data_IF_845532607491
#
_entry.id   IF_845532607491
#
_cell.length_a   1.000
_cell.length_b   1.000
_cell.length_c   1.000
_cell.angle_alpha   90.00
_cell.angle_beta   90.00
_cell.angle_gamma   90.00
#
_symmetry.space_group_name_H-M   'P 1'
#
loop_
_entity.id
_entity.type
_entity.pdbx_description
1 polymer ?
#
# COMPACT_ATOMS: atom_id res chain seq x y z
N UNK A 1 -7.53 -42.73 -59.41
CA UNK A 1 -7.70 -43.41 -58.00
C UNK A 1 -8.57 -42.19 -57.00
N UNK A 2 -9.71 -42.62 -57.19
CA UNK A 2 -10.47 -41.59 -56.10
C UNK A 2 -10.46 -42.54 -54.53
N UNK A 3 -10.01 -41.33 -54.03
CA UNK A 3 -10.61 -41.57 -52.33
C UNK A 3 -12.27 -41.64 -52.02
N UNK A 4 -12.84 -42.44 -52.07
CA UNK A 4 -14.10 -42.38 -51.04
C UNK A 4 -14.13 -41.92 -49.69
N UNK A 5 -14.68 -40.57 -49.28
CA UNK A 5 -14.40 -40.33 -48.04
C UNK A 5 -15.66 -40.95 -47.40
N UNK A 6 -15.44 -41.67 -46.11
CA UNK A 6 -16.99 -42.42 -45.16
C UNK A 6 -17.62 -41.02 -44.72
N UNK A 7 -18.85 -41.36 -44.49
CA UNK A 7 -20.10 -40.30 -43.66
C UNK A 7 -19.72 -39.99 -43.01
N UNK A 8 -18.58 -40.58 -41.58
CA UNK A 8 -18.00 -39.95 -40.69
C UNK A 8 -17.37 -38.94 -40.74
N UNK A 9 -16.16 -39.35 -41.74
CA UNK A 9 -15.80 -37.69 -41.96
C UNK A 9 -16.43 -36.69 -42.78
N UNK A 10 -17.16 -36.89 -43.49
CA UNK A 10 -18.51 -35.94 -43.92
C UNK A 10 -18.88 -35.21 -43.16
N UNK A 11 -19.23 -35.61 -42.38
CA UNK A 11 -20.10 -35.06 -40.71
C UNK A 11 -18.87 -34.11 -40.46
N UNK A 12 -17.85 -35.00 -39.86
CA UNK A 12 -16.93 -33.85 -39.22
C UNK A 12 -16.32 -32.76 -40.25
N UNK A 13 -16.66 -32.65 -40.91
CA UNK A 13 -15.97 -31.25 -41.94
C UNK A 13 -17.13 -30.42 -41.51
N UNK A 14 -18.35 -30.93 -41.95
CA UNK A 14 -19.69 -29.71 -41.70
C UNK A 14 -19.51 -29.41 -40.25
N UNK A 15 -19.18 -29.86 -39.24
CA UNK A 15 -19.00 -28.97 -37.77
C UNK A 15 -18.05 -28.68 -37.96
N UNK A 16 -16.74 -28.16 -38.17
CA UNK A 16 -15.37 -27.83 -37.94
C UNK A 16 -15.72 -26.55 -39.31
N UNK A 17 -16.24 -26.51 -40.23
CA UNK A 17 -16.82 -25.77 -41.00
C UNK A 17 -18.06 -24.74 -40.02
N UNK A 18 -18.87 -25.37 -39.71
CA UNK A 18 -20.06 -24.84 -39.03
C UNK A 18 -19.21 -23.24 -37.69
N UNK A 19 -18.32 -24.07 -37.28
CA UNK A 19 -17.55 -23.68 -35.73
C UNK A 19 -17.00 -22.61 -36.06
N UNK A 20 -16.07 -22.60 -37.33
CA UNK A 20 -15.41 -21.64 -38.30
C UNK A 20 -16.24 -20.34 -38.38
N UNK A 21 -17.29 -20.30 -39.35
CA UNK A 21 -18.19 -19.85 -39.64
C UNK A 21 -18.83 -18.81 -38.15
N UNK A 22 -19.08 -19.66 -37.07
CA UNK A 22 -19.48 -19.26 -35.87
C UNK A 22 -18.02 -17.67 -35.20
N UNK A 23 -17.02 -18.40 -35.59
CA UNK A 23 -15.83 -17.56 -34.72
C UNK A 23 -15.50 -16.60 -36.18
N UNK A 24 -15.90 -16.91 -37.25
CA UNK A 24 -15.63 -15.34 -38.05
C UNK A 24 -16.90 -14.61 -37.85
N UNK A 25 -18.05 -14.82 -37.80
CA UNK A 25 -19.20 -13.57 -37.71
C UNK A 25 -18.90 -13.25 -36.31
N UNK A 26 -18.49 -14.06 -34.88
CA UNK A 26 -18.45 -13.06 -33.68
C UNK A 26 -17.17 -12.08 -33.65
N UNK A 27 -16.30 -12.29 -34.53
CA UNK A 27 -14.92 -11.41 -34.90
C UNK A 27 -15.63 -10.37 -35.81
N UNK A 28 -16.06 -10.63 -36.78
CA UNK A 28 -16.59 -9.48 -37.42
C UNK A 28 -17.90 -8.55 -36.44
N UNK A 29 -18.85 -8.99 -35.62
CA UNK A 29 -19.20 -8.26 -34.54
C UNK A 29 -18.80 -7.42 -33.86
N UNK A 30 -17.38 -8.05 -33.03
CA UNK A 30 -16.92 -7.12 -32.43
C UNK A 30 -15.99 -6.03 -33.04
N UNK A 31 -15.76 -6.21 -34.46
CA UNK A 31 -14.80 -5.33 -35.34
C UNK A 31 -15.68 -4.21 -35.38
N UNK A 32 -17.09 -4.01 -35.79
CA UNK A 32 -18.22 -3.58 -36.43
C UNK A 32 -18.99 -2.69 -35.60
N UNK A 33 -19.46 -3.28 -34.10
CA UNK A 33 -19.99 -2.44 -33.14
C UNK A 33 -19.08 -2.68 -32.09
N UNK A 34 -18.94 -3.54 -30.86
CA UNK A 34 -17.67 -2.73 -30.23
C UNK A 34 -16.32 -1.97 -30.81
N UNK A 35 -15.81 -2.35 -31.16
CA UNK A 35 -14.85 -1.31 -31.53
C UNK A 35 -15.15 0.17 -31.75
N UNK A 36 -16.73 0.69 -32.94
CA UNK A 36 -16.72 1.69 -33.00
C UNK A 36 -17.45 2.96 -31.74
N UNK A 37 -17.86 1.78 -30.80
CA UNK A 37 -18.69 2.28 -29.45
C UNK A 37 -17.73 2.55 -28.30
N UNK A 38 -16.21 1.74 -28.26
CA UNK A 38 -14.91 2.11 -27.39
C UNK A 38 -14.31 3.35 -28.15
N UNK A 39 -13.85 3.68 -30.10
CA UNK A 39 -13.91 5.26 -30.51
C UNK A 39 -14.56 6.11 -29.42
N UNK A 40 -15.74 6.19 -30.03
CA UNK A 40 -16.98 6.73 -29.31
C UNK A 40 -16.66 7.65 -27.56
N UNK A 41 -16.05 6.18 -26.75
CA UNK A 41 -15.93 6.52 -25.81
C UNK A 41 -14.91 7.12 -25.28
N UNK A 42 -13.61 7.40 -26.25
CA UNK A 42 -12.58 7.57 -26.29
C UNK A 42 -12.08 9.40 -26.61
N UNK A 43 -13.03 9.26 -27.89
CA UNK A 43 -13.56 11.10 -28.17
C UNK A 43 -14.10 11.56 -27.25
N UNK A 44 -15.07 11.30 -26.28
CA UNK A 44 -15.71 12.00 -25.20
C UNK A 44 -14.88 11.83 -24.24
N UNK A 45 -14.65 11.19 -23.69
CA UNK A 45 -13.21 11.17 -22.61
C UNK A 45 -11.99 12.42 -22.67
N UNK A 46 -11.71 12.58 -24.43
CA UNK A 46 -11.12 13.34 -24.68
C UNK A 46 -11.15 14.73 -24.73
N UNK A 47 -12.49 15.30 -25.53
CA UNK A 47 -13.36 16.35 -25.19
C UNK A 47 -13.62 16.78 -23.94
N UNK A 48 -13.87 16.24 -22.88
CA UNK A 48 -14.00 16.68 -21.64
C UNK A 48 -12.34 17.34 -20.89
N UNK A 49 -11.90 16.08 -20.76
CA UNK A 49 -10.09 16.48 -20.55
C UNK A 49 -9.78 18.00 -21.65
N UNK A 50 -9.70 18.38 -22.64
CA UNK A 50 -9.55 19.51 -23.05
C UNK A 50 -10.57 20.34 -23.00
N UNK A 51 -11.55 20.67 -22.79
CA UNK A 51 -12.60 21.28 -21.82
C UNK A 51 -12.32 21.77 -20.44
N UNK A 52 -11.88 20.68 -19.92
CA UNK A 52 -11.20 21.14 -18.16
C UNK A 52 -10.21 21.73 -18.61
N UNK A 53 -8.99 21.68 -19.46
CA UNK A 53 -8.00 22.29 -19.74
C UNK A 53 -7.91 23.57 -20.19
N UNK A 54 -9.05 23.60 -20.76
CA UNK A 54 -9.14 25.17 -21.61
C UNK A 54 -9.60 26.01 -20.31
N UNK A 55 -10.36 25.33 -19.52
CA UNK A 55 -11.07 26.39 -18.39
C UNK A 55 -10.12 26.70 -17.55
N UNK A 56 -8.83 26.27 -17.34
CA UNK A 56 -7.67 26.33 -16.24
C UNK A 56 -6.42 27.15 -16.77
N UNK A 57 -6.99 27.61 -18.18
CA UNK A 57 -5.97 28.54 -18.94
C UNK A 57 -6.31 29.76 -18.79
N UNK A 58 -7.17 30.20 -18.65
CA UNK A 58 -7.91 31.42 -18.59
C UNK A 58 -7.93 32.34 -16.87
N UNK A 59 -7.14 31.60 -15.90
CA UNK A 59 -6.86 31.99 -14.59
C UNK A 59 -5.40 32.76 -14.83
N UNK A 60 -5.16 33.53 -15.40
CA UNK A 60 -3.99 33.93 -15.18
C UNK A 60 -3.53 35.49 -15.67
N UNK A 61 -3.89 36.07 -14.28
CA UNK A 61 -3.21 37.68 -15.08
C UNK A 61 -3.72 38.86 -13.55
N UNK A 62 -2.15 39.35 -12.82
CA UNK A 62 -2.21 40.00 -11.85
C UNK A 62 -2.66 41.45 -12.42
N UNK A 63 -3.09 42.21 -11.15
CA UNK A 63 -2.74 43.74 -11.27
C UNK A 63 -2.81 44.12 -9.74
N UNK A 64 -1.84 44.77 -8.87
CA UNK A 64 -1.34 45.70 -7.94
C UNK A 64 -2.29 46.42 -7.58
N UNK A 65 -3.01 46.52 -6.21
CA UNK A 65 -2.53 48.05 -5.50
C UNK A 65 -3.07 47.80 -3.91
N UNK A 66 -2.12 48.14 -3.50
CA UNK A 66 -2.81 48.76 -1.71
C UNK A 66 -3.75 48.77 -0.96
N UNK A 67 -4.43 48.32 0.17
CA UNK A 67 -4.51 48.55 1.57
C UNK A 67 -4.92 47.53 2.26
N UNK A 68 -4.69 47.52 3.49
CA UNK A 68 -4.87 46.44 4.89
C UNK A 68 -6.35 46.25 5.25
N UNK A 69 -7.23 45.45 5.13
CA UNK A 69 -7.85 44.81 5.84
C UNK A 69 -8.18 42.69 5.30
N UNK A 70 -8.15 42.59 6.82
CA UNK A 70 -8.13 40.97 7.19
C UNK A 70 -9.43 40.36 5.92
N UNK A 71 -9.04 39.89 5.34
CA UNK A 71 -9.67 38.62 4.54
C UNK A 71 -9.93 37.46 5.09
N UNK A 72 -11.31 38.11 5.41
CA UNK A 72 -12.18 35.98 5.99
C UNK A 72 -11.88 35.08 4.70
N UNK A 73 -10.65 34.34 4.62
CA UNK A 73 -10.59 33.59 3.63
C UNK A 73 -11.60 32.59 4.15
N UNK A 74 -12.59 32.13 3.03
CA UNK A 74 -13.69 30.97 2.46
C UNK A 74 -12.90 30.11 2.59
N UNK A 75 -13.53 28.69 3.26
CA UNK A 75 -12.92 27.29 3.73
C UNK A 75 -12.22 26.45 2.20
N UNK A 76 -13.19 27.05 1.29
CA UNK A 76 -12.64 26.44 -0.06
C UNK A 76 -11.41 27.24 -0.71
N UNK A 77 -10.99 28.26 -0.12
CA UNK A 77 -9.48 28.84 -0.34
C UNK A 77 -8.15 27.84 0.07
N UNK A 78 -8.68 27.45 1.28
CA UNK A 78 -7.42 26.73 1.91
C UNK A 78 -7.58 25.05 1.42
N UNK A 79 -9.12 24.51 0.86
CA UNK A 79 -9.53 23.24 0.16
C UNK A 79 -8.84 22.94 -1.43
N UNK A 80 -8.46 24.30 -1.63
CA UNK A 80 -8.10 24.02 -3.63
C UNK A 80 -6.22 24.21 -3.40
N UNK A 81 -5.93 24.57 -2.16
CA UNK A 81 -3.86 24.96 -2.21
C UNK A 81 -3.73 23.63 -1.50
N UNK A 82 -4.60 22.73 -0.59
CA UNK A 82 -3.81 21.92 -0.06
C UNK A 82 -3.97 20.44 -0.75
N UNK A 83 -5.37 20.68 -2.13
CA UNK A 83 -5.81 19.28 -2.63
C UNK A 83 -4.60 18.81 -3.52
N UNK A 84 -3.64 20.19 -3.87
CA UNK A 84 -2.25 19.93 -4.72
C UNK A 84 -1.02 19.72 -3.87
N UNK A 85 -1.33 19.35 -2.42
CA UNK A 85 -0.38 18.81 -1.32
C UNK A 85 -0.01 17.43 -0.93
N UNK A 86 -1.40 16.88 -1.39
CA UNK A 86 -1.05 15.19 -1.11
C UNK A 86 -0.37 14.63 -2.17
N UNK A 87 0.65 15.12 -2.48
CA UNK A 87 1.37 14.16 -3.74
C UNK A 87 2.61 13.37 -2.20
N UNK A 88 2.15 12.37 -2.03
CA UNK A 88 3.15 11.25 -1.48
C UNK A 88 3.47 11.45 -0.34
N UNK A 89 2.55 10.97 0.82
CA UNK A 89 2.98 10.73 2.70
C UNK A 89 3.13 9.94 2.58
N UNK A 90 3.13 8.30 1.85
CA UNK A 90 4.46 6.86 2.10
C UNK A 90 5.50 6.84 1.21
N UNK A 91 6.52 7.23 2.17
CA UNK A 91 7.49 6.23 2.26
C UNK A 91 7.19 5.39 3.39
N UNK A 92 6.33 4.30 2.51
CA UNK A 92 6.46 2.42 3.35
C UNK A 92 7.29 2.43 4.38
N UNK A 93 7.16 2.75 5.63
CA UNK A 93 8.78 2.43 6.58
C UNK A 93 7.99 0.89 6.40
N UNK A 94 9.41 0.08 6.14
CA UNK A 94 9.92 -1.17 6.01
C UNK A 94 10.38 -1.39 7.53
N UNK A 95 8.64 -1.50 8.27
CA UNK A 95 9.32 -1.72 9.17
C UNK A 95 9.61 -3.73 9.70
N UNK A 96 10.65 -3.86 9.80
CA UNK A 96 11.23 -4.96 10.70
C UNK A 96 11.65 -4.52 11.86
N UNK A 97 11.37 -3.42 12.21
CA UNK A 97 12.09 -3.12 14.10
C UNK A 97 11.10 -1.79 14.21
N UNK A 98 11.13 -1.78 15.37
CA UNK A 98 10.41 -0.79 16.10
C UNK A 98 11.72 0.38 15.97
N UNK A 99 10.80 2.12 15.61
CA UNK A 99 11.73 2.88 15.25
C UNK A 99 12.27 3.39 16.90
N UNK A 100 13.35 3.98 17.02
CA UNK A 100 14.22 4.32 17.74
C UNK A 100 13.34 5.03 18.82
N UNK A 101 12.91 6.35 18.07
CA UNK A 101 11.49 7.48 18.56
C UNK A 101 10.24 7.79 17.61
N UNK A 102 9.38 7.85 18.43
CA UNK A 102 8.02 7.80 17.42
C UNK A 102 6.59 8.25 18.64
N UNK A 103 5.85 8.74 17.58
CA UNK A 103 4.64 9.18 18.39
C UNK A 103 3.20 8.03 17.87
N UNK A 104 2.52 7.79 18.54
CA UNK A 104 1.30 6.96 18.59
C UNK A 104 0.04 7.68 18.44
N UNK A 105 -0.58 8.15 17.47
CA UNK A 105 -1.80 9.03 17.33
C UNK A 105 -3.01 8.31 17.05
N UNK A 106 -4.15 8.53 18.07
CA UNK A 106 -5.70 8.19 17.59
C UNK A 106 -6.17 9.69 18.32
N UNK A 107 -7.26 10.04 16.94
CA UNK A 107 -8.25 10.67 17.26
C UNK A 107 -9.84 10.67 17.10
N UNK A 108 -10.50 10.92 17.96
CA UNK A 108 -12.36 10.94 18.21
C UNK A 108 -12.72 11.99 17.22
N UNK A 109 -13.83 11.97 16.29
CA UNK A 109 -14.28 12.88 15.72
C UNK A 109 -15.56 12.79 15.41
N UNK A 110 -16.30 14.01 15.04
CA UNK A 110 -18.10 14.41 14.89
C UNK A 110 -18.31 13.90 14.00
N UNK A 111 -16.76 12.97 12.68
CA UNK A 111 -17.52 12.42 11.19
C UNK A 111 -16.79 12.01 10.70
N UNK A 112 -16.78 11.93 9.47
CA UNK A 112 -15.78 11.25 8.21
C UNK A 112 -14.79 12.23 7.55
N UNK A 113 -15.50 13.24 7.70
CA UNK A 113 -14.83 14.13 6.56
C UNK A 113 -14.37 15.49 7.25
N UNK A 114 -12.90 15.46 6.84
CA UNK A 114 -12.01 16.76 7.59
C UNK A 114 -12.14 18.17 7.27
N UNK A 115 -13.04 18.27 6.78
CA UNK A 115 -13.57 19.53 5.81
C UNK A 115 -14.51 20.11 7.37
N UNK A 116 -15.26 19.41 7.37
CA UNK A 116 -17.14 19.38 7.75
C UNK A 116 -16.73 18.97 8.84
N UNK A 117 -16.37 17.88 9.61
CA UNK A 117 -16.09 17.66 10.76
C UNK A 117 -15.37 17.81 11.91
N UNK A 118 -15.19 17.82 13.01
CA UNK A 118 -14.44 18.19 14.09
C UNK A 118 -13.88 17.19 14.94
N UNK A 119 -12.27 17.44 15.58
CA UNK A 119 -12.27 16.46 16.29
C UNK A 119 -12.07 16.88 17.68
N UNK A 120 -12.72 16.26 18.33
CA UNK A 120 -13.40 15.57 19.55
C UNK A 120 -12.64 15.12 21.12
N UNK A 121 -11.60 14.56 20.37
CA UNK A 121 -10.42 13.76 21.33
C UNK A 121 -9.26 13.81 20.59
N UNK A 122 -7.82 13.84 21.25
CA UNK A 122 -7.02 13.67 20.34
C UNK A 122 -5.91 13.31 21.27
N UNK A 123 -5.37 11.40 21.57
CA UNK A 123 -4.83 10.91 22.27
C UNK A 123 -3.11 10.83 21.43
N UNK A 124 -1.86 11.03 22.24
CA UNK A 124 -0.84 11.25 21.80
C UNK A 124 0.12 10.80 22.74
N UNK A 125 0.97 8.90 22.06
CA UNK A 125 1.98 8.56 23.03
C UNK A 125 3.38 8.91 22.68
N UNK A 126 4.58 9.53 23.16
CA UNK A 126 5.52 9.42 22.73
C UNK A 126 6.07 8.20 23.22
N UNK A 127 6.92 7.76 22.48
CA UNK A 127 8.31 6.42 22.52
C UNK A 127 9.49 7.04 22.51
N UNK A 128 10.47 6.80 23.02
CA UNK A 128 11.84 7.11 22.58
C UNK A 128 12.55 5.60 23.57
N UNK A 129 13.05 4.66 22.52
CA UNK A 129 14.15 3.83 22.96
C UNK A 129 13.18 2.58 23.95
N UNK A 130 11.69 2.38 23.27
CA UNK A 130 10.42 1.84 23.75
C UNK A 130 9.96 1.99 25.04
N UNK A 131 10.56 3.62 25.95
CA UNK A 131 10.17 4.03 27.01
C UNK A 131 9.05 4.80 26.24
N UNK A 132 7.97 5.08 27.29
CA UNK A 132 7.15 6.46 27.06
C UNK A 132 7.76 7.36 27.92
N UNK A 133 8.00 8.53 27.19
CA UNK A 133 8.44 9.36 27.82
C UNK A 133 7.43 10.55 27.84
N UNK A 134 6.53 10.89 26.67
CA UNK A 134 5.12 11.81 26.82
C UNK A 134 4.00 11.40 26.77
N UNK A 135 3.01 11.72 26.95
CA UNK A 135 1.11 11.21 27.07
C UNK A 135 0.41 12.37 27.24
N UNK A 136 -0.44 12.22 26.09
CA UNK A 136 -1.06 13.87 26.51
C UNK A 136 -2.20 12.98 25.61
N UNK A 137 -3.59 13.64 26.41
CA UNK A 137 -4.95 12.62 26.06
C UNK A 137 -6.00 14.04 26.13
N UNK A 138 -6.59 14.69 25.60
CA UNK A 138 -7.49 15.79 25.75
C UNK A 138 -8.75 15.98 24.74
N UNK A 139 -9.72 16.04 25.27
CA UNK A 139 -10.94 16.06 25.33
C UNK A 139 -11.25 17.36 24.92
N UNK A 140 -11.95 17.89 23.21
CA UNK A 140 -12.21 19.14 22.48
C UNK A 140 -13.28 19.57 22.49
N UNK A 141 -14.13 20.78 22.97
CA UNK A 141 -15.29 21.82 22.35
C UNK A 141 -15.06 21.42 20.83
N UNK A 142 -16.27 20.75 19.78
CA UNK A 142 -16.08 20.84 18.46
C UNK A 142 -16.98 21.98 18.00
N UNK A 143 -17.26 22.81 19.10
CA UNK A 143 -17.78 24.13 18.60
C UNK A 143 -19.71 23.78 18.01
N UNK A 144 -19.66 22.40 18.23
CA UNK A 144 -21.03 21.92 16.80
C UNK A 144 -21.70 21.04 18.08
N UNK A 145 -22.64 20.42 17.63
CA UNK A 145 -23.27 19.31 18.68
C UNK A 145 -22.86 17.57 17.67
N UNK A 146 -22.49 17.04 18.55
CA UNK A 146 -21.62 15.99 18.19
C UNK A 146 -22.73 15.03 17.81
N UNK A 147 -22.79 14.10 16.32
CA UNK A 147 -24.05 13.46 16.00
C UNK A 147 -23.83 12.24 16.70
N UNK A 148 -25.42 11.72 16.80
CA UNK A 148 -25.88 10.57 17.68
C UNK A 148 -24.78 9.55 17.22
N UNK A 149 -24.62 8.95 15.54
CA UNK A 149 -24.02 8.13 15.50
C UNK A 149 -22.15 8.46 15.65
N UNK A 150 -21.74 9.69 15.96
CA UNK A 150 -20.19 9.61 16.15
C UNK A 150 -20.14 9.39 17.78
N UNK A 151 -21.11 9.70 18.68
CA UNK A 151 -21.30 9.39 20.03
C UNK A 151 -21.69 8.01 20.34
N UNK A 152 -21.96 7.25 19.55
CA UNK A 152 -22.55 5.50 19.64
C UNK A 152 -21.15 5.02 19.67
N UNK A 153 -20.42 5.60 18.77
CA UNK A 153 -19.23 4.64 18.30
C UNK A 153 -17.51 4.84 18.90
N UNK A 154 -17.78 6.08 19.71
CA UNK A 154 -17.20 6.71 20.84
C UNK A 154 -16.73 6.75 22.26
N UNK A 155 -18.32 7.19 22.17
CA UNK A 155 -18.89 7.16 23.46
C UNK A 155 -18.81 8.95 24.32
N UNK A 156 -18.30 9.69 23.14
CA UNK A 156 -18.30 11.19 23.62
C UNK A 156 -19.36 11.67 23.56
N UNK A 157 -20.18 12.39 24.50
CA UNK A 157 -21.29 13.30 24.21
C UNK A 157 -21.18 14.50 24.89
N UNK A 158 -22.05 15.54 24.18
CA UNK A 158 -21.78 16.73 24.09
C UNK A 158 -21.72 17.16 25.79
N UNK A 159 -22.10 16.37 26.89
CA UNK A 159 -21.88 17.07 28.15
C UNK A 159 -20.45 16.95 28.66
N UNK A 160 -19.51 15.74 27.68
CA UNK A 160 -18.18 15.37 28.26
C UNK A 160 -17.41 16.70 27.62
N UNK A 161 -17.61 16.87 26.39
CA UNK A 161 -16.69 18.01 25.70
C UNK A 161 -16.94 19.59 26.30
N UNK A 162 -18.10 19.80 27.00
CA UNK A 162 -18.71 21.07 27.15
C UNK A 162 -17.47 21.69 28.28
N UNK A 163 -17.37 22.79 27.92
CA UNK A 163 -16.17 23.19 28.61
C UNK A 163 -14.70 23.31 28.32
N UNK A 164 -14.46 21.69 27.41
CA UNK A 164 -13.05 21.70 27.18
C UNK A 164 -12.46 22.63 26.13
N UNK A 165 -11.09 22.59 26.02
CA UNK A 165 -10.55 23.80 24.81
C UNK A 165 -11.21 23.33 23.66
N UNK A 166 -11.31 24.56 22.44
CA UNK A 166 -11.01 24.15 21.46
C UNK A 166 -10.10 23.73 20.55
N UNK A 167 -10.38 23.24 19.61
CA UNK A 167 -9.01 23.02 19.00
C UNK A 167 -7.59 23.74 18.50
N UNK A 168 -8.23 24.88 18.49
CA UNK A 168 -7.23 26.28 17.84
C UNK A 168 -6.50 26.51 19.13
N UNK A 169 -7.17 26.04 20.34
CA UNK A 169 -6.40 26.59 21.74
C UNK A 169 -5.20 25.32 21.90
N UNK A 170 -5.29 24.59 21.73
CA UNK A 170 -4.47 23.43 21.73
C UNK A 170 -3.28 23.17 20.88
N UNK A 171 -3.97 23.90 19.52
CA UNK A 171 -3.25 23.47 18.36
C UNK A 171 -1.56 23.39 18.54
N UNK A 172 -1.05 24.62 18.66
CA UNK A 172 0.49 24.55 19.06
C UNK A 172 0.99 23.43 19.96
N UNK A 173 0.40 23.45 20.56
CA UNK A 173 1.37 22.13 21.42
C UNK A 173 1.21 20.74 20.96
N UNK A 174 0.08 20.36 20.35
CA UNK A 174 -0.57 19.25 19.29
C UNK A 174 0.40 19.29 18.46
N UNK A 175 0.92 20.28 17.55
CA UNK A 175 2.11 20.85 16.37
C UNK A 175 3.31 20.44 17.11
N UNK A 176 3.58 21.06 18.15
CA UNK A 176 5.11 20.53 18.81
C UNK A 176 5.71 19.01 19.06
N UNK A 177 4.23 18.57 19.55
CA UNK A 177 4.38 17.01 19.94
C UNK A 177 4.20 16.17 18.53
N UNK A 178 4.28 16.11 16.88
CA UNK A 178 3.51 15.83 15.94
C UNK A 178 4.94 16.13 14.98
N UNK A 179 5.01 17.66 14.82
CA UNK A 179 5.93 17.77 13.85
C UNK A 179 7.57 17.43 14.16
N UNK A 180 8.23 16.93 12.64
CA UNK A 180 9.41 16.26 12.83
C UNK A 180 9.38 14.79 13.21
N UNK A 181 7.89 14.22 13.94
CA UNK A 181 8.29 12.80 14.34
C UNK A 181 7.93 11.62 12.72
N UNK A 182 7.85 10.43 13.58
CA UNK A 182 7.42 9.05 13.29
C UNK A 182 6.19 9.11 13.54
N UNK A 183 4.95 8.76 13.30
CA UNK A 183 3.72 9.28 13.53
C UNK A 183 2.94 7.68 13.60
N UNK A 184 2.88 6.93 14.23
CA UNK A 184 2.19 5.63 14.50
C UNK A 184 0.21 5.72 14.51
N UNK A 185 -0.25 5.00 13.61
CA UNK A 185 -1.27 4.80 14.17
C UNK A 185 -2.50 4.02 13.56
N UNK A 186 -3.62 3.53 13.70
CA UNK A 186 -3.99 2.42 12.72
C UNK A 186 -5.42 2.91 12.76
N UNK A 187 -5.12 3.14 11.01
CA UNK A 187 -5.53 3.47 9.80
C UNK A 187 -4.72 5.39 9.63
N UNK A 188 -3.65 5.62 10.58
CA UNK A 188 -3.74 6.95 10.75
C UNK A 188 -3.52 7.97 9.79
N UNK A 189 -3.65 7.76 8.10
CA UNK A 189 -3.99 8.55 7.31
C UNK A 189 -5.06 9.20 7.46
N UNK A 190 -6.27 8.49 8.00
CA UNK A 190 -7.62 9.25 8.57
C UNK A 190 -7.21 10.50 9.66
N UNK A 191 -6.09 10.26 10.46
CA UNK A 191 -6.37 11.30 11.77
C UNK A 191 -5.22 12.61 11.45
N UNK A 192 -4.51 11.95 10.28
CA UNK A 192 -3.57 13.18 10.00
C UNK A 192 -4.55 14.25 8.56
N UNK A 193 -5.08 13.68 7.87
CA UNK A 193 -6.46 14.40 7.54
C UNK A 193 -6.72 15.63 8.14
N UNK A 194 -7.62 15.10 9.57
CA UNK A 194 -8.08 15.84 10.56
C UNK A 194 -6.81 16.82 10.66
N UNK A 195 -6.04 16.41 11.13
CA UNK A 195 -4.62 16.99 12.13
C UNK A 195 -4.72 18.34 10.64
N UNK A 196 -4.16 17.89 9.38
CA UNK A 196 -3.70 19.00 8.69
C UNK A 196 -4.18 19.90 8.06
N UNK A 197 -5.86 19.69 8.38
CA UNK A 197 -6.88 20.57 8.13
C UNK A 197 -6.83 21.67 9.50
N UNK A 198 -7.17 20.81 10.29
CA UNK A 198 -6.57 22.39 11.88
C UNK A 198 -5.43 23.00 11.86
N UNK A 199 -4.44 22.23 11.78
CA UNK A 199 -3.13 22.66 11.24
C UNK A 199 -3.31 24.00 10.15
N UNK A 200 -3.52 23.70 9.23
CA UNK A 200 -3.75 24.55 8.29
C UNK A 200 -4.79 25.65 8.47
N UNK A 201 -5.79 25.58 8.95
CA UNK A 201 -6.68 26.38 9.71
C UNK A 201 -5.93 27.66 10.44
N UNK A 202 -4.69 27.25 11.45
CA UNK A 202 -3.91 27.83 12.14
C UNK A 202 -2.37 28.15 11.71
N UNK A 203 -2.43 28.51 9.78
CA UNK A 203 -0.85 28.86 9.58
C UNK A 203 0.07 27.92 10.25
N UNK A 204 -0.29 26.47 10.77
CA UNK A 204 0.93 25.64 10.54
C UNK A 204 1.06 24.68 9.19
N UNK A 205 2.66 24.76 9.04
CA UNK A 205 2.60 23.93 8.14
C UNK A 205 3.21 22.86 8.14
N UNK A 206 3.22 21.70 8.51
CA UNK A 206 3.48 20.85 8.53
C UNK A 206 4.58 20.28 7.63
N UNK A 207 6.03 19.81 7.82
CA UNK A 207 7.09 19.16 7.57
C UNK A 207 6.76 17.57 6.72
N UNK A 208 6.93 17.15 5.58
CA UNK A 208 6.68 15.58 5.49
C UNK A 208 6.62 14.64 6.88
N UNK A 209 5.71 14.17 7.09
CA UNK A 209 5.53 13.35 7.82
C UNK A 209 6.29 11.92 7.38
N UNK A 210 6.94 11.12 7.92
CA UNK A 210 6.94 9.77 8.22
C UNK A 210 5.88 8.80 8.79
N UNK A 211 5.00 8.31 8.09
CA UNK A 211 3.94 7.64 8.67
C UNK A 211 4.09 5.86 8.65
N UNK A 212 3.85 5.39 9.85
CA UNK A 212 3.36 3.92 9.83
C UNK A 212 1.89 3.60 10.17
N UNK A 213 1.34 3.29 9.24
CA UNK A 213 0.12 2.55 9.48
C UNK A 213 0.10 1.09 9.63
N UNK A 214 -0.21 0.87 10.85
CA UNK A 214 -0.16 -0.61 11.63
C UNK A 214 -1.33 -1.00 10.80
N UNK A 215 -2.70 -0.75 10.54
CA UNK A 215 -3.59 -1.33 9.55
C UNK A 215 -3.20 -1.77 8.17
N UNK A 216 -2.17 -1.57 7.77
CA UNK A 216 -1.35 -2.04 6.08
C UNK A 216 0.17 -2.86 6.55
N UNK A 217 0.52 -2.74 7.73
CA UNK A 217 1.52 -3.68 8.80
C UNK A 217 0.91 -5.39 8.74
N UNK A 218 -0.41 -4.76 9.57
CA UNK A 218 -1.57 -5.95 9.72
C UNK A 218 -2.17 -6.58 8.31
N UNK A 219 -2.27 -5.79 7.64
CA UNK A 219 -2.84 -6.97 5.93
C UNK A 219 -1.62 -7.49 5.63
N UNK A 220 -0.44 -6.81 5.16
CA UNK A 220 0.63 -7.56 5.22
C UNK A 220 1.15 -8.86 6.09
N UNK A 221 1.29 -8.73 7.24
CA UNK A 221 1.45 -9.99 8.05
C UNK A 221 0.60 -11.26 8.07
N UNK A 222 -0.78 -10.72 8.15
CA UNK A 222 -1.83 -11.90 8.18
C UNK A 222 -2.21 -12.38 7.13
N UNK A 223 -2.69 -13.30 6.94
CA UNK A 223 -3.68 -14.06 5.57
C UNK A 223 -4.91 -13.47 5.61
N UNK A 224 -5.57 -12.96 4.59
CA UNK A 224 -6.87 -12.51 4.30
C UNK A 224 -8.01 -13.09 5.11
N UNK A 225 -8.14 -14.65 5.01
CA UNK A 225 -8.72 -15.70 5.44
C UNK A 225 -9.01 -15.90 6.95
N UNK A 226 -7.77 -15.32 8.06
CA UNK A 226 -7.41 -15.31 9.32
C UNK A 226 -8.98 -14.93 10.28
N UNK A 227 -9.39 -13.73 9.83
CA UNK A 227 -10.14 -12.80 10.42
C UNK A 227 -11.11 -12.31 9.77
N UNK A 228 -12.71 -12.14 10.30
CA UNK A 228 -13.66 -11.32 9.61
C UNK A 228 -13.53 -9.98 9.07
N UNK A 229 -12.30 -9.36 9.72
CA UNK A 229 -11.96 -7.99 9.36
C UNK A 229 -10.73 -7.58 9.93
N UNK A 230 -10.38 -6.37 9.26
CA UNK A 230 -8.83 -5.77 10.09
C UNK A 230 -9.18 -4.49 10.65
N UNK A 231 -10.58 -4.55 11.69
CA UNK A 231 -10.80 -3.26 12.71
C UNK A 231 -9.89 -3.55 13.92
N UNK A 232 -9.73 -2.42 14.30
CA UNK A 232 -8.78 -2.35 15.68
C UNK A 232 -8.96 -3.74 16.81
N UNK A 233 -10.44 -3.43 17.30
CA UNK A 233 -10.94 -4.55 17.98
C UNK A 233 -10.90 -5.68 17.90
N UNK A 234 -10.96 -6.34 16.31
CA UNK A 234 -11.13 -7.54 15.67
C UNK A 234 -8.84 -8.10 15.91
N UNK A 235 -8.57 -6.96 15.72
CA UNK A 235 -7.12 -7.68 16.21
C UNK A 235 -6.58 -7.38 17.26
N UNK A 236 -7.21 -6.65 18.87
CA UNK A 236 -7.19 -6.52 19.67
C UNK A 236 -7.86 -8.30 20.24
N UNK A 237 -8.82 -7.97 20.20
CA UNK A 237 -9.49 -9.78 20.12
C UNK A 237 -8.81 -11.08 19.77
N UNK A 238 -8.35 -11.07 18.61
CA UNK A 238 -7.51 -12.07 18.12
C UNK A 238 -6.02 -12.09 18.40
N UNK A 239 -5.24 -11.26 18.72
CA UNK A 239 -4.05 -10.90 19.41
C UNK A 239 -4.27 -11.57 21.10
N UNK A 240 -5.52 -11.74 21.79
CA UNK A 240 -5.45 -11.55 22.84
C UNK A 240 -5.20 -10.67 24.03
N UNK A 241 -5.15 -9.46 23.06
CA UNK A 241 -4.57 -7.88 24.41
C UNK A 241 -5.32 -7.49 25.32
N UNK A 242 -5.31 -7.25 26.27
CA UNK A 242 -5.77 -6.50 27.80
C UNK A 242 -5.89 -5.15 27.26
N UNK A 243 -6.57 -4.27 27.53
CA UNK A 243 -5.97 -2.71 27.74
C UNK A 243 -6.98 -1.98 28.58
N UNK A 244 -6.43 -1.47 29.79
CA UNK A 244 -6.91 -0.58 30.69
C UNK A 244 -7.08 0.65 30.55
N UNK A 245 -7.01 1.53 29.59
CA UNK A 245 -7.61 2.12 29.26
C UNK A 245 -8.88 2.49 28.99
N UNK A 246 -9.75 3.83 28.68
CA UNK A 246 -10.90 3.65 28.27
C UNK A 246 -10.61 4.46 26.77
N UNK A 247 -11.22 4.56 25.55
CA UNK A 247 -11.26 5.16 24.14
C UNK A 247 -9.74 5.32 23.74
N UNK A 248 -9.78 6.86 22.96
CA UNK A 248 -8.45 6.57 22.16
C UNK A 248 -6.94 6.66 22.91
N UNK A 249 -6.60 7.15 23.83
CA UNK A 249 -6.01 6.56 24.27
C UNK A 249 -5.79 4.65 24.51
N UNK A 250 -6.43 4.76 24.90
CA UNK A 250 -6.44 2.63 25.08
C UNK A 250 -6.25 2.23 23.37
N UNK A 251 -6.90 2.76 22.41
CA UNK A 251 -6.59 2.61 21.18
C UNK A 251 -4.90 3.02 20.65
N UNK A 252 -4.08 3.63 21.09
CA UNK A 252 -3.14 4.01 21.00
C UNK A 252 -2.27 2.93 21.46
N UNK A 253 -2.14 2.22 22.74
CA UNK A 253 -1.60 1.68 23.27
C UNK A 253 -1.64 0.42 22.78
N UNK A 254 -3.41 -0.36 22.11
CA UNK A 254 -3.22 -1.24 21.42
C UNK A 254 -2.76 -1.54 20.16
N UNK A 255 -3.24 -0.43 19.76
CA UNK A 255 -2.38 -0.33 18.46
C UNK A 255 -0.61 -0.70 18.69
N UNK A 256 -0.27 -0.07 19.53
CA UNK A 256 1.29 -0.60 19.52
C UNK A 256 1.63 -1.96 19.92
N UNK A 257 0.79 -2.81 20.93
CA UNK A 257 0.76 -4.19 20.62
C UNK A 257 0.50 -5.00 19.70
N UNK A 258 -0.61 -4.31 18.41
CA UNK A 258 -0.68 -5.10 17.61
C UNK A 258 0.44 -5.12 16.57
N UNK A 259 1.21 -3.93 16.70
CA UNK A 259 2.47 -3.44 15.41
C UNK A 259 3.38 -4.35 16.18
N UNK A 260 3.61 -4.94 17.49
CA UNK A 260 4.97 -5.46 18.00
C UNK A 260 4.43 -6.81 17.23
N UNK A 261 3.20 -7.65 17.75
CA UNK A 261 2.77 -9.07 17.63
C UNK A 261 2.66 -9.02 16.29
N UNK A 262 2.52 -8.27 15.08
CA UNK A 262 2.72 -8.28 13.52
C UNK A 262 4.77 -8.20 13.31
N UNK A 263 5.10 -7.65 14.03
CA UNK A 263 6.46 -7.69 13.73
C UNK A 263 7.32 -8.88 14.17
N UNK A 264 6.88 -9.56 15.35
CA UNK A 264 7.29 -10.60 16.04
C UNK A 264 7.15 -12.16 14.67
N UNK A 265 5.86 -11.96 14.45
CA UNK A 265 4.97 -12.95 13.34
C UNK A 265 6.30 -12.55 12.08
N UNK A 266 5.78 -11.66 11.54
CA UNK A 266 7.18 -11.79 10.46
C UNK A 266 8.86 -11.69 10.50
N UNK A 267 8.63 -11.86 11.87
CA UNK A 267 10.24 -12.29 12.01
C UNK A 267 10.42 -13.62 12.32
N UNK A 268 9.44 -14.54 13.15
CA UNK A 268 9.39 -15.73 13.31
C UNK A 268 9.38 -16.58 11.54
N UNK A 269 8.39 -15.83 10.92
CA UNK A 269 8.16 -16.44 9.54
C UNK A 269 9.41 -16.27 8.72
N UNK A 270 10.46 -15.32 8.68
CA UNK A 270 11.70 -15.14 8.47
C UNK A 270 12.85 -15.91 8.73
N UNK A 271 12.94 -16.04 10.09
CA UNK A 271 13.57 -17.43 10.91
C UNK A 271 13.46 -18.62 10.06
N UNK A 272 12.05 -19.18 10.27
CA UNK A 272 11.53 -20.43 9.56
C UNK A 272 12.08 -20.28 8.03
N UNK A 273 11.77 -19.15 7.49
CA UNK A 273 12.24 -19.39 6.07
C UNK A 273 13.71 -19.78 5.69
N UNK A 274 14.53 -18.95 6.94
CA UNK A 274 15.73 -19.41 6.93
C UNK A 274 16.67 -20.48 6.98
N UNK A 275 15.68 -21.55 7.99
CA UNK A 275 16.14 -22.78 8.72
C UNK A 275 15.51 -23.77 7.40
N UNK A 276 14.69 -23.55 6.87
CA UNK A 276 13.88 -24.30 5.79
C UNK A 276 14.60 -23.89 4.56
N UNK A 277 15.55 -22.86 4.23
CA UNK A 277 16.17 -22.88 3.11
C UNK A 277 17.61 -23.36 3.21
N UNK A 278 18.41 -23.43 4.38
CA UNK A 278 19.62 -23.76 4.74
C UNK A 278 19.28 -25.30 4.60
N UNK A 279 17.95 -25.91 5.48
CA UNK A 279 17.66 -27.18 5.02
C UNK A 279 17.92 -28.22 3.41
N UNK A 280 17.08 -27.14 2.76
CA UNK A 280 16.96 -27.14 1.26
C UNK A 280 18.54 -27.05 0.77
N UNK A 281 19.26 -26.59 0.93
CA UNK A 281 21.03 -26.19 0.59
C UNK A 281 21.59 -27.21 0.62
N UNK A 282 21.39 -27.80 2.07
CA UNK A 282 21.89 -28.81 3.07
C UNK A 282 22.11 -30.13 2.13
N UNK A 283 20.78 -30.24 1.13
CA UNK A 283 21.23 -31.57 0.31
C UNK A 283 21.06 -31.40 -1.12
N UNK A 284 21.70 -30.38 -1.43
CA UNK A 284 22.26 -30.05 -2.18
C UNK A 284 23.76 -30.38 -3.29
N UNK A 285 24.22 -30.72 -3.83
CA UNK A 285 25.36 -31.12 -4.33
C UNK A 285 26.60 -30.04 -4.13
N UNK A 286 27.59 -30.54 -4.51
CA UNK A 286 28.89 -29.09 -4.08
C UNK A 286 28.91 -28.25 -5.03
N UNK A 287 28.55 -28.86 -6.57
CA UNK A 287 28.46 -27.52 -7.53
C UNK A 287 27.39 -27.03 -7.41
N UNK A 288 26.58 -27.29 -7.21
CA UNK A 288 25.39 -27.02 -6.86
C UNK A 288 24.39 -25.46 -5.61
N UNK A 289 26.08 -25.89 -4.68
CA UNK A 289 25.99 -25.25 -3.55
C UNK A 289 26.90 -24.38 -3.72
N UNK A 290 28.18 -24.63 -4.67
CA UNK A 290 29.11 -23.02 -5.29
C UNK A 290 28.11 -22.27 -6.13
N UNK A 291 27.19 -22.67 -6.80
CA UNK A 291 26.75 -22.01 -7.51
C UNK A 291 25.72 -20.79 -6.88
N UNK A 292 25.08 -21.54 -5.93
CA UNK A 292 24.48 -20.59 -4.86
C UNK A 292 25.13 -19.60 -4.13
N UNK A 293 26.10 -20.02 -3.50
CA UNK A 293 27.77 -19.61 -3.34
C UNK A 293 27.24 -17.68 -3.78
N UNK A 294 28.46 -18.42 -5.00
CA UNK A 294 28.60 -17.40 -6.03
C UNK A 294 27.47 -16.13 -6.37
N UNK A 295 26.39 -16.90 -6.55
CA UNK A 295 25.02 -16.10 -6.95
C UNK A 295 24.95 -15.20 -6.05
N UNK A 296 24.87 -15.47 -4.55
CA UNK A 296 24.79 -14.89 -3.00
C UNK A 296 25.25 -13.95 -3.12
N UNK A 297 26.86 -13.76 -3.33
CA UNK A 297 28.11 -13.14 -3.22
C UNK A 297 27.64 -11.98 -4.39
N UNK A 298 27.37 -12.09 -5.86
CA UNK A 298 27.14 -11.57 -6.80
C UNK A 298 25.64 -10.74 -7.09
N UNK A 299 24.60 -11.39 -6.51
CA UNK A 299 23.52 -10.65 -6.08
C UNK A 299 23.30 -9.52 -4.79
N UNK A 300 24.32 -9.51 -3.90
CA UNK A 300 25.24 -8.69 -2.45
C UNK A 300 25.46 -7.25 -3.43
N UNK A 301 26.35 -7.60 -4.21
CA UNK A 301 26.89 -6.09 -5.25
C UNK A 301 26.01 -5.61 -5.79
N UNK A 302 24.79 -6.03 -6.16
CA UNK A 302 23.65 -5.14 -6.88
C UNK A 302 22.93 -4.17 -6.10
N UNK A 303 22.81 -4.08 -4.78
CA UNK A 303 22.62 -3.78 -4.35
C UNK A 303 20.41 -3.78 -4.18
N UNK A 304 20.48 -5.07 -4.57
CA UNK A 304 18.65 -5.22 -5.28
C UNK A 304 18.49 -5.78 -4.18
N UNK A 305 19.30 -6.09 -3.06
CA UNK A 305 18.75 -7.19 -1.27
C UNK A 305 17.20 -6.87 -0.97
N UNK A 306 17.02 -5.64 -0.88
CA UNK A 306 15.19 -5.16 -0.16
C UNK A 306 14.64 -5.51 -1.21
N UNK A 307 14.75 -5.18 -2.64
CA UNK A 307 13.56 -6.03 -3.36
C UNK A 307 13.31 -6.91 -4.09
N UNK A 308 14.34 -8.03 -3.97
CA UNK A 308 14.70 -9.14 -4.71
C UNK A 308 14.90 -10.41 -4.03
N UNK A 309 13.43 -11.17 -3.03
CA UNK A 309 13.58 -12.41 -2.54
C UNK A 309 13.99 -13.17 -3.73
N UNK A 310 14.94 -14.80 -3.12
CA UNK A 310 14.68 -15.74 -3.54
C UNK A 310 14.22 -16.93 -2.60
N UNK A 311 14.04 -17.94 -3.10
CA UNK A 311 14.00 -19.44 -2.41
C UNK A 311 14.21 -20.35 -3.37
N UNK A 312 14.80 -21.60 -2.51
CA UNK A 312 14.90 -22.76 -2.89
C UNK A 312 13.57 -23.72 -2.70
N UNK A 313 13.29 -24.60 -3.92
CA UNK A 313 11.84 -25.41 -4.19
C UNK A 313 12.03 -26.38 -4.13
N UNK A 314 11.60 -27.51 -3.57
CA UNK A 314 12.07 -28.82 -3.08
C UNK A 314 12.43 -29.63 -4.93
N UNK A 315 12.13 -29.49 -5.62
CA UNK A 315 12.22 -29.67 -7.15
C UNK A 315 13.84 -29.35 -7.58
N UNK A 316 14.60 -28.42 -6.37
CA UNK A 316 16.46 -27.96 -7.12
C UNK A 316 15.82 -26.76 -7.71
N UNK A 317 14.70 -26.24 -7.71
CA UNK A 317 14.17 -24.67 -8.56
C UNK A 317 14.45 -23.56 -7.69
N UNK A 318 15.45 -22.72 -7.65
CA UNK A 318 15.69 -21.44 -6.90
C UNK A 318 14.69 -20.55 -7.77
N UNK A 319 13.20 -19.79 -6.89
CA UNK A 319 12.21 -18.85 -6.85
C UNK A 319 12.85 -17.34 -7.07
N UNK A 320 12.52 -16.75 -7.48
CA UNK A 320 12.84 -14.85 -7.70
C UNK A 320 11.65 -14.27 -7.32
N UNK A 321 11.67 -13.77 -6.81
CA UNK A 321 10.13 -12.96 -6.76
C UNK A 321 10.46 -11.38 -6.51
N UNK A 322 9.71 -10.54 -6.11
CA UNK A 322 10.09 -8.67 -6.31
C UNK A 322 8.38 -8.61 -5.73
N UNK A 323 8.42 -7.96 -4.61
CA UNK A 323 6.73 -7.56 -3.93
C UNK A 323 5.75 -8.96 -4.16
N UNK A 324 6.52 -10.33 -3.14
CA UNK A 324 5.58 -11.26 -3.54
C UNK A 324 5.63 -11.91 -4.55
N UNK A 325 5.35 -11.14 -5.97
CA UNK A 325 5.10 -11.74 -7.13
C UNK A 325 6.73 -12.54 -7.63
N UNK A 326 6.41 -13.60 -8.01
CA UNK A 326 6.89 -14.67 -8.86
C UNK A 326 7.55 -13.77 -9.89
N UNK A 327 9.15 -13.15 -10.28
CA UNK A 327 9.69 -12.95 -11.22
C UNK A 327 10.59 -14.11 -12.67
N UNK A 328 10.83 -14.90 -11.80
CA UNK A 328 11.67 -15.99 -12.21
C UNK A 328 12.06 -17.15 -11.77
N UNK A 329 12.36 -17.99 -12.68
CA UNK A 329 13.01 -19.40 -11.61
C UNK A 329 14.42 -19.95 -12.53
N UNK A 330 15.20 -19.91 -11.83
CA UNK A 330 16.77 -20.78 -12.17
C UNK A 330 16.53 -22.35 -11.78
N UNK A 331 16.37 -23.27 -12.68
CA UNK A 331 16.53 -24.71 -12.08
C UNK A 331 17.87 -25.05 -12.05
N UNK A 332 18.09 -25.94 -11.10
CA UNK A 332 19.42 -26.37 -10.57
C UNK A 332 19.93 -27.85 -11.24
N UNK A 333 20.68 -28.35 -12.33
CA UNK A 333 20.49 -29.79 -12.33
C UNK A 333 22.43 -30.06 -12.77
N UNK A 334 22.73 -30.17 -11.35
CA UNK A 334 24.55 -30.31 -11.08
C UNK A 334 25.18 -29.34 -11.79
N UNK A 335 25.74 -29.68 -13.03
CA UNK A 335 26.66 -28.62 -13.27
C UNK A 335 26.19 -27.52 -14.37
N UNK A 336 24.35 -28.20 -14.74
CA UNK A 336 24.49 -27.69 -15.95
C UNK A 336 23.05 -26.88 -15.04
N UNK A 337 23.03 -25.38 -15.27
CA UNK A 337 21.68 -24.78 -14.92
C UNK A 337 20.32 -24.43 -16.12
N UNK A 338 19.07 -24.34 -15.83
CA UNK A 338 18.56 -23.76 -16.45
C UNK A 338 17.44 -22.43 -15.98
N UNK A 339 17.33 -21.39 -16.81
CA UNK A 339 16.85 -20.47 -16.52
C UNK A 339 15.18 -19.87 -16.91
N UNK A 340 14.53 -19.71 -16.88
CA UNK A 340 13.12 -19.37 -16.91
C UNK A 340 12.97 -18.00 -17.63
N UNK A 341 12.73 -17.96 -19.07
CA UNK A 341 12.44 -16.58 -19.79
C UNK A 341 10.74 -16.54 -20.28
N UNK A 342 10.81 -15.83 -19.78
CA UNK A 342 8.61 -15.32 -19.77
C UNK A 342 8.92 -14.69 -21.68
N UNK A 343 8.51 -15.61 -22.42
CA UNK A 343 7.77 -15.05 -23.73
C UNK A 343 6.54 -14.94 -23.20
N UNK A 344 5.69 -14.11 -23.86
CA UNK A 344 4.35 -13.50 -23.73
C UNK A 344 3.20 -14.23 -24.14
N UNK A 345 3.64 -16.05 -25.12
CA UNK A 345 2.76 -16.89 -24.86
C UNK A 345 2.83 -18.03 -24.25
N UNK A 346 4.54 -18.29 -23.80
CA UNK A 346 4.89 -19.60 -22.65
C UNK A 346 6.05 -19.26 -22.28
N UNK A 347 5.99 -20.15 -20.68
CA UNK A 347 7.38 -20.20 -20.58
C UNK A 347 8.27 -21.17 -20.90
N UNK A 348 9.63 -20.37 -21.37
CA UNK A 348 10.63 -20.87 -21.69
C UNK A 348 11.58 -21.30 -20.73
N UNK A 349 12.85 -22.46 -21.06
CA UNK A 349 13.90 -22.53 -20.18
C UNK A 349 15.11 -22.86 -20.98
N UNK A 350 16.27 -21.50 -20.85
CA UNK A 350 17.38 -21.90 -21.70
C UNK A 350 18.67 -22.54 -20.89
N UNK A 351 18.95 -23.20 -21.37
CA UNK A 351 20.68 -23.38 -20.54
C UNK A 351 21.75 -22.34 -20.12
N UNK A 352 21.77 -22.35 -19.03
CA UNK A 352 22.73 -21.21 -18.73
C UNK A 352 24.45 -21.97 -18.03
N UNK A 353 25.31 -21.24 -18.77
CA UNK A 353 26.86 -21.66 -18.17
C UNK A 353 27.21 -21.69 -17.02
N UNK A 354 27.01 -20.38 -16.60
CA UNK A 354 27.74 -19.62 -15.42
C UNK A 354 26.61 -18.88 -14.27
N UNK A 355 27.27 -18.28 -13.60
CA UNK A 355 26.35 -17.81 -12.61
C UNK A 355 26.51 -16.23 -13.31
N UNK A 356 27.20 -15.60 -14.03
CA UNK A 356 27.29 -14.21 -14.44
C UNK A 356 25.63 -14.32 -15.47
N UNK A 357 25.92 -15.10 -16.14
CA UNK A 357 24.53 -15.70 -17.42
C UNK A 357 23.18 -15.62 -16.23
N UNK A 358 23.19 -16.07 -15.47
CA UNK A 358 22.05 -15.97 -14.24
C UNK A 358 21.95 -14.42 -14.01
N UNK A 359 22.87 -13.96 -13.15
CA UNK A 359 22.69 -12.73 -12.57
C UNK A 359 22.38 -11.34 -14.08
N UNK A 360 22.62 -11.23 -15.19
CA UNK A 360 22.28 -10.52 -16.10
C UNK A 360 21.07 -10.67 -16.46
N UNK A 361 20.30 -12.23 -16.73
CA UNK A 361 18.94 -12.44 -16.64
C UNK A 361 18.40 -12.26 -15.97
N UNK A 362 18.51 -11.96 -14.18
CA UNK A 362 17.80 -11.48 -12.90
C UNK A 362 17.58 -9.89 -13.02
N UNK A 363 19.02 -9.17 -13.74
CA UNK A 363 18.48 -8.19 -13.95
C UNK A 363 17.53 -7.48 -15.13
N UNK A 364 17.39 -8.35 -15.90
CA UNK A 364 16.45 -7.88 -16.95
C UNK A 364 14.80 -8.37 -16.65
N UNK A 365 14.97 -9.07 -15.87
CA UNK A 365 13.59 -9.87 -14.99
C UNK A 365 12.89 -8.26 -14.16
N UNK A 366 14.25 -7.76 -13.63
CA UNK A 366 13.64 -6.44 -12.42
C UNK A 366 13.38 -5.49 -12.85
N UNK A 367 13.80 -5.18 -14.50
CA UNK A 367 13.99 -3.86 -15.01
C UNK A 367 12.33 -4.61 -15.96
N UNK A 368 12.53 -5.33 -16.50
CA UNK A 368 11.13 -5.25 -17.02
C UNK A 368 9.77 -5.97 -16.26
N UNK A 369 10.05 -6.23 -15.09
CA UNK A 369 8.89 -5.69 -13.53
C UNK A 369 8.47 -3.83 -13.59
N UNK A 370 9.53 -3.73 -13.18
CA UNK A 370 9.95 -2.17 -12.77
C UNK A 370 8.89 -1.38 -13.83
N UNK A 371 9.49 -1.77 -15.44
CA UNK A 371 8.55 -0.96 -16.53
C UNK A 371 6.88 -1.62 -16.46
N UNK A 372 6.84 -2.70 -15.98
CA UNK A 372 5.13 -3.33 -15.83
C UNK A 372 4.41 -2.15 -14.66
N UNK A 373 5.38 -1.70 -13.57
CA UNK A 373 5.10 -1.01 -12.51
C UNK A 373 4.67 0.71 -12.73
N UNK A 374 4.75 1.17 -13.74
CA UNK A 374 5.70 2.75 -14.34
C UNK A 374 3.80 2.24 -15.06
#
# INVERSE_FOLDING_TARGET
MGKQYTEKQLKGFTIVNKVLFIILGIMLLLLTIVFPICLLFSIGAFIIAFKYKAKNASIGKTESHTLYEPIKASDDYYSQTYSKGIESYSQTYNCTEIPPSFVILDLETTGLSSLSDKIIEISIIKYENGRVVDTYNQLIDPEMHIPQEASNINGITNDMVKGCPKIHEIIDNVYDRINGEIVMGYNVEFDIKFLSTAFGRSNKKIDKLVLIDVLQVVKETLPSKETQNRKLETMKNYFGIESTSHRALADCEVTFEVFKRCLKIKKNYELQRQSEQKERVSKLNDGEKLFISALEEKLYNINLKDKLRYNIMSDKVINFQINNAQIGRVKLNGRKYKMQILDKDNVLWLDIDNVDEAVNNIKHWIKYCEYLTK
#
